data_IF_009718839825
#
_entry.id   IF_009718839825
#
_cell.length_a   1.000
_cell.length_b   1.000
_cell.length_c   1.000
_cell.angle_alpha   90.00
_cell.angle_beta   90.00
_cell.angle_gamma   90.00
#
_symmetry.space_group_name_H-M   'P 1'
#
loop_
_entity.id
_entity.type
_entity.pdbx_description
1 polymer ?
#
# COMPACT_ATOMS: atom_id res chain seq x y z
N UNK A 1 -10.17 3.65 3.79
CA UNK A 1 -9.36 4.94 3.93
C UNK A 1 -7.95 4.35 3.02
N UNK A 2 -7.03 3.49 3.05
CA UNK A 2 -5.63 3.33 2.72
C UNK A 2 -5.64 3.50 1.15
N UNK A 3 -6.73 2.92 0.20
CA UNK A 3 -6.89 3.08 -1.41
C UNK A 3 -7.49 4.26 -1.10
N UNK A 4 -8.28 4.83 -0.83
CA UNK A 4 -8.86 6.41 -1.08
C UNK A 4 -7.99 7.53 -0.92
N UNK A 5 -7.06 6.99 -0.15
CA UNK A 5 -5.93 8.20 -0.06
C UNK A 5 -5.02 8.10 -1.14
N UNK A 6 -4.67 6.82 -1.69
CA UNK A 6 -3.73 6.48 -2.73
C UNK A 6 -4.43 6.95 -4.02
N UNK A 7 -5.58 6.80 -3.93
CA UNK A 7 -6.69 7.89 -5.38
C UNK A 7 -6.65 9.10 -5.44
N UNK A 8 -5.99 9.65 -3.89
CA UNK A 8 -6.03 11.54 -4.45
C UNK A 8 -4.24 11.52 -4.91
N UNK A 9 -3.45 10.29 -3.95
CA UNK A 9 -2.23 11.03 -4.15
C UNK A 9 -1.00 10.54 -4.95
N UNK A 10 -1.86 8.98 -6.00
CA UNK A 10 -0.92 8.56 -7.16
C UNK A 10 -1.22 9.71 -7.99
N UNK A 11 -0.62 9.86 -8.98
CA UNK A 11 -0.13 10.62 -10.27
C UNK A 11 0.10 9.65 -11.68
N UNK A 12 0.57 10.70 -12.46
CA UNK A 12 0.29 9.45 -14.01
C UNK A 12 2.12 9.41 -14.08
N UNK A 13 2.84 9.88 -13.65
CA UNK A 13 3.58 9.70 -13.21
C UNK A 13 4.63 8.37 -12.09
N UNK A 14 3.79 8.27 -11.18
CA UNK A 14 4.15 7.39 -10.03
C UNK A 14 4.25 5.99 -10.60
N UNK A 15 5.31 5.65 -10.15
CA UNK A 15 5.69 4.37 -10.82
C UNK A 15 5.54 2.91 -9.70
N UNK A 16 5.66 2.95 -8.42
CA UNK A 16 5.50 2.11 -7.61
C UNK A 16 4.93 2.45 -5.99
N UNK A 17 4.17 1.81 -5.37
CA UNK A 17 3.87 1.89 -4.36
C UNK A 17 3.77 0.45 -3.53
N UNK A 18 4.73 1.53 -1.83
CA UNK A 18 5.79 0.46 -1.06
C UNK A 18 4.44 0.28 -0.09
N UNK A 19 3.74 -0.20 0.15
CA UNK A 19 3.28 -0.16 1.36
C UNK A 19 4.10 -1.24 2.91
N UNK A 20 4.14 -0.28 3.86
CA UNK A 20 4.92 -1.01 4.96
C UNK A 20 3.71 -1.50 5.85
N UNK A 21 3.59 -2.39 6.07
CA UNK A 21 2.90 -2.72 7.69
C UNK A 21 2.90 -2.97 9.15
N UNK A 22 2.43 -2.77 9.75
CA UNK A 22 2.81 -2.08 11.02
C UNK A 22 2.82 -3.71 11.72
N UNK A 23 3.07 -3.88 13.15
CA UNK A 23 3.23 -4.76 14.02
C UNK A 23 1.70 -5.54 14.30
N UNK A 24 0.65 -4.41 14.47
CA UNK A 24 -0.97 -5.35 14.32
C UNK A 24 -1.06 -5.04 13.25
N UNK A 25 -0.71 -5.39 11.95
CA UNK A 25 -1.53 -5.26 10.70
C UNK A 25 -2.10 -7.01 10.22
N UNK A 26 -3.36 -7.42 9.63
CA UNK A 26 -3.74 -8.51 10.10
C UNK A 26 -2.60 -9.30 8.92
N UNK A 27 -2.69 -10.35 9.01
CA UNK A 27 -1.75 -11.50 8.54
C UNK A 27 -2.20 -11.40 7.27
N UNK A 28 -3.46 -11.77 6.75
CA UNK A 28 -3.67 -11.14 5.29
C UNK A 28 -3.94 -9.57 4.62
N UNK A 29 -3.28 -8.90 5.22
CA UNK A 29 -3.23 -7.68 4.70
C UNK A 29 -2.14 -7.60 3.63
N UNK A 30 -1.02 -7.91 3.11
CA UNK A 30 -0.28 -8.43 2.10
C UNK A 30 -1.14 -8.70 1.38
N UNK A 31 -1.92 -9.72 1.12
CA UNK A 31 -2.69 -10.24 -0.40
C UNK A 31 -3.88 -9.45 -0.69
N UNK A 32 -4.36 -9.06 0.53
CA UNK A 32 -5.61 -7.97 0.35
C UNK A 32 -4.86 -6.56 -0.22
N UNK A 33 -3.72 -6.09 0.41
CA UNK A 33 -3.80 -4.85 -0.39
C UNK A 33 -3.39 -4.96 -2.00
N UNK A 34 -2.07 -5.98 -1.96
CA UNK A 34 -1.86 -5.97 -3.29
C UNK A 34 -2.63 -6.44 -4.16
N UNK A 35 -3.81 -7.51 -3.73
CA UNK A 35 -4.94 -7.30 -4.76
C UNK A 35 -6.11 -6.15 -5.02
N UNK A 36 -5.79 -5.21 -3.48
CA UNK A 36 -6.54 -4.07 -3.53
C UNK A 36 -6.11 -2.91 -5.01
N UNK A 37 -4.91 -2.67 -4.03
CA UNK A 37 -4.00 -2.05 -4.70
C UNK A 37 -3.80 -1.82 -6.52
N UNK A 38 -3.49 -3.18 -6.88
CA UNK A 38 -3.38 -3.75 -8.26
C UNK A 38 -4.18 -3.76 -9.03
N UNK A 39 -5.82 -4.14 -8.81
CA UNK A 39 -7.07 -3.48 -9.40
C UNK A 39 -7.38 -2.38 -9.69
N UNK A 40 -6.95 -1.44 -8.61
CA UNK A 40 -7.49 0.14 -8.71
C UNK A 40 -6.58 1.06 -9.53
N UNK A 41 -5.32 0.53 -9.07
CA UNK A 41 -4.09 0.88 -10.19
C UNK A 41 -3.11 -0.11 -11.02
N UNK A 42 -3.81 -0.47 -12.11
CA UNK A 42 -2.99 -1.77 -12.50
C UNK A 42 -1.59 -1.23 -13.22
N UNK A 43 -1.38 -0.06 -13.31
CA UNK A 43 0.07 0.31 -14.22
C UNK A 43 1.12 0.51 -13.16
N UNK A 44 0.84 0.16 -11.80
CA UNK A 44 1.81 0.80 -10.73
C UNK A 44 2.42 -0.59 -9.79
N UNK A 45 3.27 -0.44 -9.58
CA UNK A 45 3.98 -1.70 -9.27
C UNK A 45 3.73 -1.70 -7.32
N UNK A 46 3.09 -2.74 -6.95
CA UNK A 46 3.01 -2.68 -5.63
C UNK A 46 3.98 -3.43 -5.02
N UNK A 47 4.65 -2.99 -4.08
CA UNK A 47 5.13 -3.78 -2.82
C UNK A 47 5.33 -3.82 -1.65
N UNK A 48 4.81 -4.91 -0.92
CA UNK A 48 4.53 -5.29 0.51
C UNK A 48 5.35 -5.49 1.63
N UNK A 49 6.11 -4.78 2.42
CA UNK A 49 7.20 -4.89 3.07
C UNK A 49 6.66 -4.75 4.55
N UNK A 50 6.71 -5.93 5.55
CA UNK A 50 7.06 -6.12 6.63
C UNK A 50 7.83 -4.57 7.26
N UNK A 51 7.24 -3.82 8.11
CA UNK A 51 7.54 -2.14 8.63
C UNK A 51 7.53 -2.61 10.15
N UNK A 52 7.00 -3.10 10.80
CA UNK A 52 7.17 -3.27 12.09
C UNK A 52 6.57 -2.18 12.85
N UNK A 53 5.57 -1.13 12.38
CA UNK A 53 5.83 -0.02 13.41
C UNK A 53 4.77 -0.36 14.01
N UNK A 54 4.78 0.52 15.34
CA UNK A 54 3.69 0.20 16.85
C UNK A 54 2.88 0.50 16.63
N UNK A 55 2.61 1.88 15.57
CA UNK A 55 1.78 3.06 16.18
C UNK A 55 0.80 2.87 14.72
N UNK A 56 1.05 2.67 13.42
CA UNK A 56 0.76 2.87 12.10
C UNK A 56 0.13 1.39 11.74
N UNK A 57 -0.99 1.01 11.58
CA UNK A 57 -1.39 -0.44 10.89
C UNK A 57 -0.68 -0.39 9.55
N UNK A 58 -0.92 0.60 8.48
CA UNK A 58 -0.20 0.90 7.56
C UNK A 58 0.66 2.33 7.05
N UNK A 59 1.79 2.01 6.34
CA UNK A 59 2.63 3.40 5.92
C UNK A 59 2.64 3.15 4.32
N UNK A 60 2.33 4.22 3.20
CA UNK A 60 2.43 4.00 1.98
C UNK A 60 3.36 5.31 1.48
N UNK A 61 4.11 4.48 0.53
CA UNK A 61 5.31 5.63 -0.16
C UNK A 61 5.23 5.38 -1.51
N UNK A 62 4.72 6.42 -2.39
CA UNK A 62 4.80 6.46 -3.52
C UNK A 62 5.79 7.34 -4.01
N UNK A 63 6.27 6.80 -5.50
CA UNK A 63 7.29 7.38 -5.97
C UNK A 63 6.85 7.14 -7.56
#
# INVERSE_FOLDING_TARGET
VLLAALDDAVQEDSEIVTVYLGADAPRDASERLSAAIGTAHPDIEVEILEGGQPYYLYIAAIE
#
